data_IF_905041144009
#
_entry.id   IF_905041144009
#
_cell.length_a   1.000
_cell.length_b   1.000
_cell.length_c   1.000
_cell.angle_alpha   90.00
_cell.angle_beta   90.00
_cell.angle_gamma   90.00
#
_symmetry.space_group_name_H-M   'P 1'
#
loop_
_entity.id
_entity.type
_entity.pdbx_description
1 polymer ?
#
# COMPACT_ATOMS: atom_id res chain seq x y z
N UNK A 1 7.22 -54.26 8.57
CA UNK A 1 6.52 -55.98 9.44
C UNK A 1 7.74 -55.94 9.87
N UNK A 2 8.03 -56.23 11.40
CA UNK A 2 9.17 -56.90 12.39
C UNK A 2 10.75 -56.53 11.96
N UNK A 3 11.36 -56.42 12.56
CA UNK A 3 11.07 -56.61 14.11
C UNK A 3 12.72 -55.98 15.14
N UNK A 4 12.02 -55.68 16.54
CA UNK A 4 12.87 -55.59 17.52
C UNK A 4 14.60 -55.47 17.66
N UNK A 5 14.64 -53.91 18.32
CA UNK A 5 16.18 -53.97 19.08
C UNK A 5 16.50 -55.09 20.02
N UNK A 6 17.72 -55.56 20.00
CA UNK A 6 17.90 -56.04 21.65
C UNK A 6 19.61 -55.77 22.11
N UNK A 7 19.98 -54.54 23.31
CA UNK A 7 20.41 -54.75 24.49
C UNK A 7 22.00 -55.16 24.25
N UNK A 8 22.37 -54.41 25.43
CA UNK A 8 23.19 -54.90 25.98
C UNK A 8 23.37 -54.21 27.55
N UNK A 9 23.04 -55.33 28.63
CA UNK A 9 23.54 -54.41 30.15
C UNK A 9 24.47 -54.91 30.53
N UNK A 10 25.06 -54.69 31.68
CA UNK A 10 24.85 -55.03 33.14
C UNK A 10 25.50 -53.96 34.16
N UNK A 11 25.57 -53.83 35.03
CA UNK A 11 25.35 -54.49 36.36
C UNK A 11 24.60 -53.91 37.41
N UNK A 12 24.63 -54.11 38.97
CA UNK A 12 23.48 -53.85 39.89
C UNK A 12 24.13 -53.35 41.18
N UNK A 13 23.02 -53.31 42.25
CA UNK A 13 23.27 -53.58 44.00
C UNK A 13 23.00 -52.09 43.97
N UNK A 14 21.56 -52.06 44.96
CA UNK A 14 21.45 -52.25 46.48
C UNK A 14 21.72 -51.63 47.75
N UNK A 15 20.86 -50.76 48.39
CA UNK A 15 20.55 -51.04 49.70
C UNK A 15 19.32 -50.29 50.02
N UNK A 16 18.02 -50.05 50.51
CA UNK A 16 17.14 -50.71 51.15
C UNK A 16 16.19 -49.95 51.83
N UNK A 17 14.86 -50.12 52.58
CA UNK A 17 14.34 -48.59 53.23
C UNK A 17 13.81 -48.61 54.33
N UNK A 18 12.66 -48.06 54.58
CA UNK A 18 11.17 -48.48 55.62
C UNK A 18 10.56 -46.81 55.83
N UNK A 19 9.35 -46.08 55.88
CA UNK A 19 8.43 -47.09 56.65
C UNK A 19 6.48 -46.38 56.14
N UNK A 20 5.84 -46.69 55.85
CA UNK A 20 4.30 -46.82 56.14
C UNK A 20 3.70 -45.51 56.66
N UNK A 21 2.61 -45.32 55.65
CA UNK A 21 1.08 -45.26 55.55
C UNK A 21 0.57 -44.70 56.93
N UNK A 22 -0.49 -44.32 56.82
CA UNK A 22 -1.72 -44.29 56.16
C UNK A 22 -3.08 -43.24 55.82
N UNK A 23 -3.91 -43.51 55.19
CA UNK A 23 -5.08 -42.42 54.21
C UNK A 23 -6.40 -41.77 55.15
N UNK A 24 -7.08 -41.39 54.53
CA UNK A 24 -8.43 -41.33 54.71
C UNK A 24 -9.21 -40.21 54.10
N UNK A 25 -10.37 -41.18 52.94
CA UNK A 25 -11.41 -40.68 52.33
C UNK A 25 -12.59 -39.97 53.18
N UNK A 26 -13.19 -39.26 53.20
CA UNK A 26 -14.91 -39.22 52.83
C UNK A 26 -15.60 -38.08 52.72
N UNK A 27 -16.53 -37.91 51.66
CA UNK A 27 -18.01 -37.57 51.85
C UNK A 27 -18.01 -35.67 51.36
N UNK A 28 -18.87 -35.28 50.24
CA UNK A 28 -19.62 -34.29 50.47
C UNK A 28 -20.22 -33.59 51.36
N UNK A 29 -20.12 -32.29 50.87
CA UNK A 29 -21.44 -31.18 51.06
C UNK A 29 -21.55 -29.87 50.22
N UNK A 30 -22.56 -29.76 49.83
CA UNK A 30 -22.79 -28.98 48.61
C UNK A 30 -22.66 -27.63 49.31
N UNK A 31 -22.58 -26.48 48.84
CA UNK A 31 -22.81 -25.00 48.84
C UNK A 31 -23.39 -24.26 48.20
N UNK A 32 -24.87 -24.25 48.17
CA UNK A 32 -25.83 -23.35 47.55
C UNK A 32 -25.99 -22.02 48.06
N UNK A 33 -24.77 -21.42 47.66
CA UNK A 33 -24.78 -19.72 47.66
C UNK A 33 -24.44 -19.46 46.73
N UNK A 34 -25.48 -17.79 46.30
CA UNK A 34 -25.79 -17.68 45.51
C UNK A 34 -24.87 -16.35 44.85
N UNK A 35 -24.43 -16.60 43.81
CA UNK A 35 -23.23 -15.61 43.14
C UNK A 35 -23.39 -13.96 43.36
N UNK A 36 -22.57 -13.80 44.25
CA UNK A 36 -23.19 -11.87 44.45
C UNK A 36 -22.58 -11.26 43.04
N UNK A 37 -23.20 -10.29 42.25
CA UNK A 37 -22.84 -9.45 41.45
C UNK A 37 -21.91 -8.94 41.40
N UNK A 38 -20.91 -8.65 40.80
CA UNK A 38 -19.85 -7.37 41.30
C UNK A 38 -20.75 -5.54 41.45
N UNK A 39 -20.47 -5.00 42.18
CA UNK A 39 -20.56 -3.99 42.41
C UNK A 39 -19.84 -2.94 41.06
N UNK A 40 -20.90 -1.88 41.00
CA UNK A 40 -19.91 -0.88 39.87
C UNK A 40 -19.09 0.04 40.52
N UNK A 41 -18.02 0.18 39.94
CA UNK A 41 -17.08 1.17 40.24
C UNK A 41 -17.70 2.48 39.93
N UNK A 42 -17.02 3.30 40.99
CA UNK A 42 -17.99 4.97 41.35
C UNK A 42 -17.13 5.54 40.12
N UNK A 43 -17.53 6.37 39.40
CA UNK A 43 -17.12 7.64 38.20
C UNK A 43 -16.32 7.79 38.68
N UNK A 44 -14.58 7.69 38.06
CA UNK A 44 -13.70 8.61 38.62
C UNK A 44 -13.96 10.01 37.97
N UNK A 45 -12.99 11.07 38.13
CA UNK A 45 -13.32 12.51 37.52
C UNK A 45 -13.68 12.73 35.98
N UNK A 46 -14.54 12.93 35.27
CA UNK A 46 -14.48 13.53 34.19
C UNK A 46 -13.11 14.37 33.59
N UNK A 47 -12.49 13.75 33.09
CA UNK A 47 -11.36 14.57 32.37
C UNK A 47 -12.30 15.10 31.01
N UNK A 48 -12.20 16.65 31.28
CA UNK A 48 -12.77 17.62 29.79
C UNK A 48 -11.63 17.20 29.11
N UNK A 49 -12.40 17.07 27.69
CA UNK A 49 -11.52 16.92 26.42
C UNK A 49 -10.57 18.21 26.40
N UNK A 50 -9.09 17.31 26.22
CA UNK A 50 -8.34 18.57 26.50
C UNK A 50 -8.18 19.57 25.59
N UNK A 51 -8.56 20.57 25.68
CA UNK A 51 -8.71 22.06 24.18
C UNK A 51 -7.21 21.87 23.89
N UNK A 52 -6.58 21.09 23.00
CA UNK A 52 -5.20 21.09 22.57
C UNK A 52 -4.79 22.70 22.03
N UNK A 53 -3.83 23.40 22.41
CA UNK A 53 -3.86 24.95 22.80
C UNK A 53 -3.11 24.90 21.13
N UNK A 54 -2.73 25.64 19.88
CA UNK A 54 -2.14 25.82 19.00
C UNK A 54 -1.11 25.93 18.70
N UNK A 55 -0.22 25.98 19.46
CA UNK A 55 1.20 25.79 19.75
C UNK A 55 1.48 24.57 19.51
N UNK A 56 0.69 23.36 20.06
CA UNK A 56 1.29 21.77 19.90
C UNK A 56 0.43 21.29 18.78
N UNK A 57 -0.69 21.71 17.83
CA UNK A 57 -0.34 21.67 16.71
C UNK A 57 0.49 21.93 15.74
N UNK A 58 1.10 22.81 15.82
CA UNK A 58 2.01 23.59 14.64
C UNK A 58 3.30 23.08 14.92
N UNK A 59 3.61 22.48 16.10
CA UNK A 59 4.82 21.37 16.36
C UNK A 59 4.55 19.85 15.65
N UNK A 60 3.15 19.59 16.10
CA UNK A 60 2.97 18.10 15.39
C UNK A 60 2.92 18.65 13.61
N UNK A 61 2.30 19.29 13.28
CA UNK A 61 2.40 19.09 11.68
C UNK A 61 3.85 19.34 11.02
N UNK A 62 4.67 20.06 12.08
CA UNK A 62 6.16 20.79 11.30
C UNK A 62 6.65 18.74 11.83
N UNK A 63 6.41 18.21 12.41
CA UNK A 63 6.98 17.36 12.60
C UNK A 63 6.77 15.91 11.48
N UNK A 64 5.46 16.07 11.25
CA UNK A 64 4.64 15.26 10.89
C UNK A 64 4.61 15.97 9.36
N UNK A 65 5.24 16.58 8.33
CA UNK A 65 5.35 17.40 7.45
C UNK A 65 4.16 16.47 5.88
N UNK A 66 5.08 15.78 5.98
CA UNK A 66 4.61 14.20 4.78
C UNK A 66 2.92 14.49 4.49
N UNK A 67 2.38 14.13 5.94
CA UNK A 67 1.13 13.78 6.10
C UNK A 67 0.04 15.16 6.41
N UNK A 68 0.55 16.21 6.78
CA UNK A 68 -0.53 17.50 6.67
C UNK A 68 -1.23 18.26 5.37
N UNK A 69 -2.17 17.65 5.30
CA UNK A 69 -3.42 18.48 4.43
C UNK A 69 -3.19 19.70 4.53
N UNK A 70 -3.33 20.49 3.20
CA UNK A 70 -3.33 22.14 3.32
C UNK A 70 -4.34 22.52 1.69
N UNK A 71 -5.50 22.30 2.27
CA UNK A 71 -6.46 22.66 1.20
C UNK A 71 -8.06 23.51 1.91
N UNK A 72 -9.20 23.50 1.26
CA UNK A 72 -9.87 24.52 2.36
C UNK A 72 -10.76 23.48 2.90
N UNK A 73 -10.71 22.38 3.16
CA UNK A 73 -11.35 21.81 3.88
C UNK A 73 -10.69 21.53 5.28
N UNK A 74 -9.80 21.87 5.23
CA UNK A 74 -8.74 21.70 6.14
C UNK A 74 -8.00 20.40 6.84
N UNK A 75 -7.43 20.64 8.31
CA UNK A 75 -6.99 19.09 9.06
C UNK A 75 -8.08 18.31 8.85
N UNK A 76 -7.85 16.92 8.03
CA UNK A 76 -8.75 15.51 8.49
C UNK A 76 -10.19 16.30 7.36
N UNK A 77 -10.28 16.83 7.17
CA UNK A 77 -11.49 17.49 5.77
C UNK A 77 -12.38 18.05 7.27
N UNK A 78 -12.13 18.51 7.94
CA UNK A 78 -12.92 19.16 9.36
C UNK A 78 -13.18 20.01 9.45
N UNK A 79 -12.41 20.95 8.87
CA UNK A 79 -12.36 22.46 8.72
C UNK A 79 -13.89 23.44 8.31
N UNK A 80 -13.52 24.23 8.88
CA UNK A 80 -14.77 25.57 9.11
C UNK A 80 -14.77 26.16 7.37
N UNK A 81 -15.78 25.62 6.42
CA UNK A 81 -16.16 25.93 5.14
C UNK A 81 -17.06 27.52 5.19
N UNK A 82 -16.11 28.18 4.00
CA UNK A 82 -16.74 29.42 3.60
C UNK A 82 -18.26 29.16 3.24
N UNK A 83 -19.44 29.85 2.93
CA UNK A 83 -20.36 29.66 2.55
C UNK A 83 -20.19 29.62 0.90
N UNK A 84 -19.36 29.94 0.03
CA UNK A 84 -18.68 29.93 -1.06
C UNK A 84 -18.62 28.06 -1.09
N UNK A 85 -17.97 27.73 -0.59
CA UNK A 85 -17.58 26.03 -0.43
C UNK A 85 -18.81 25.49 -0.23
N UNK A 86 -19.60 25.69 1.26
CA UNK A 86 -20.73 25.12 1.73
C UNK A 86 -21.83 25.59 0.05
N UNK A 87 -22.04 26.21 -0.46
CA UNK A 87 -22.96 26.20 -1.76
C UNK A 87 -22.73 25.41 -2.83
N UNK A 88 -21.21 25.47 -3.08
CA UNK A 88 -20.83 24.57 -3.96
C UNK A 88 -20.58 22.75 -3.76
N UNK A 89 -20.48 22.70 -2.73
CA UNK A 89 -20.74 21.26 -2.32
C UNK A 89 -21.69 20.98 -2.44
N UNK A 90 -23.25 21.99 -1.88
CA UNK A 90 -24.33 21.24 -1.94
C UNK A 90 -24.95 21.33 -3.05
N UNK A 91 -24.59 22.20 -4.53
CA UNK A 91 -24.72 22.22 -6.01
C UNK A 91 -24.26 20.65 -6.11
N UNK A 92 -22.92 20.67 -6.09
CA UNK A 92 -22.27 19.38 -6.38
C UNK A 92 -22.77 17.91 -5.89
N UNK A 93 -23.31 18.54 -4.73
CA UNK A 93 -23.76 16.87 -3.94
C UNK A 93 -25.44 16.33 -4.69
N UNK A 94 -26.45 17.37 -4.81
CA UNK A 94 -27.52 17.06 -5.83
C UNK A 94 -27.31 16.72 -7.06
N UNK A 95 -26.04 17.58 -7.79
CA UNK A 95 -25.95 17.41 -9.31
C UNK A 95 -24.95 16.15 -9.94
N UNK A 96 -23.36 16.12 -8.91
CA UNK A 96 -22.22 15.89 -9.68
C UNK A 96 -22.16 14.13 -8.78
N UNK A 97 -22.33 14.27 -7.30
CA UNK A 97 -22.36 13.25 -6.81
C UNK A 97 -23.43 12.14 -7.22
N UNK A 98 -25.01 11.87 -7.54
CA UNK A 98 -25.76 10.94 -7.97
C UNK A 98 -24.93 10.61 -9.13
N UNK A 99 -24.65 11.34 -10.56
CA UNK A 99 -24.47 10.80 -11.34
C UNK A 99 -22.85 10.34 -11.86
N UNK A 100 -21.62 10.53 -10.93
CA UNK A 100 -20.83 10.07 -11.28
C UNK A 100 -20.88 8.67 -9.94
N UNK A 101 -21.62 8.57 -9.16
CA UNK A 101 -21.88 7.39 -8.17
C UNK A 101 -22.34 6.11 -9.38
N UNK A 102 -23.43 6.28 -9.94
CA UNK A 102 -23.76 6.05 -10.99
C UNK A 102 -22.73 5.55 -12.22
N UNK A 103 -22.62 6.43 -12.86
CA UNK A 103 -21.62 6.27 -13.78
C UNK A 103 -20.23 5.62 -13.44
N UNK A 104 -19.56 5.71 -12.01
CA UNK A 104 -18.72 4.89 -11.65
C UNK A 104 -19.10 3.69 -11.23
N UNK A 105 -20.05 3.29 -10.78
CA UNK A 105 -20.86 1.88 -10.56
C UNK A 105 -20.74 1.20 -11.77
N UNK A 106 -21.41 1.49 -12.39
CA UNK A 106 -21.64 1.08 -14.16
C UNK A 106 -20.40 0.83 -14.74
N UNK A 107 -19.31 1.61 -14.54
CA UNK A 107 -17.96 1.07 -15.86
C UNK A 107 -17.26 0.30 -14.80
N UNK A 108 -17.68 0.09 -13.45
CA UNK A 108 -16.73 -1.28 -12.20
C UNK A 108 -17.23 -2.52 -12.53
N UNK A 109 -18.98 -2.30 -12.51
CA UNK A 109 -19.85 -3.68 -12.81
C UNK A 109 -19.85 -4.27 -13.95
N UNK A 110 -19.55 -3.31 -14.94
CA UNK A 110 -19.48 -3.67 -16.58
C UNK A 110 -17.80 -4.35 -16.81
N UNK A 111 -16.99 -3.71 -15.85
CA UNK A 111 -15.41 -4.18 -16.14
C UNK A 111 -15.54 -5.86 -15.80
N UNK A 112 -15.90 -5.68 -14.05
CA UNK A 112 -16.06 -7.24 -12.99
C UNK A 112 -16.94 -8.03 -14.20
N UNK A 113 -18.10 -7.76 -15.31
CA UNK A 113 -18.98 -8.47 -15.96
C UNK A 113 -17.70 -8.87 -16.97
N UNK A 114 -16.72 -8.14 -17.27
CA UNK A 114 -15.69 -8.66 -18.86
C UNK A 114 -14.94 -9.82 -18.07
N UNK A 115 -14.44 -8.83 -16.73
CA UNK A 115 -13.25 -10.28 -16.06
C UNK A 115 -13.71 -11.57 -15.52
N UNK A 116 -15.48 -11.47 -15.36
CA UNK A 116 -15.98 -12.85 -14.82
C UNK A 116 -15.81 -13.65 -16.56
N UNK A 117 -16.41 -13.26 -17.43
CA UNK A 117 -16.50 -13.87 -18.62
C UNK A 117 -14.98 -13.77 -19.43
N UNK A 118 -14.23 -13.24 -19.19
CA UNK A 118 -12.87 -14.39 -19.48
C UNK A 118 -11.95 -15.17 -19.00
N UNK A 119 -12.57 -14.92 -17.42
CA UNK A 119 -12.18 -16.10 -16.51
C UNK A 119 -12.84 -17.35 -16.35
N UNK A 120 -14.12 -17.27 -17.06
CA UNK A 120 -14.80 -17.95 -17.25
C UNK A 120 -14.29 -19.56 -17.76
N UNK A 121 -14.50 -20.74 -16.74
CA UNK A 121 -14.12 -21.85 -16.91
C UNK A 121 -12.04 -21.88 -17.13
N UNK A 122 -11.75 -20.66 -16.46
CA UNK A 122 -10.16 -20.99 -16.05
C UNK A 122 -9.84 -21.23 -14.88
N UNK A 123 -9.23 -22.36 -14.52
CA UNK A 123 -8.39 -22.53 -13.03
C UNK A 123 -7.59 -20.98 -12.80
N UNK A 124 -7.54 -20.35 -11.76
CA UNK A 124 -6.51 -19.56 -11.27
C UNK A 124 -5.43 -19.83 -11.37
N UNK A 125 -3.90 -19.01 -11.91
CA UNK A 125 -2.94 -19.69 -11.53
C UNK A 125 -2.59 -19.62 -9.43
N UNK A 126 -1.44 -20.47 -9.65
CA UNK A 126 -1.67 -21.06 -7.52
C UNK A 126 -0.07 -21.09 -7.39
N UNK A 127 0.54 -19.79 -7.51
CA UNK A 127 1.85 -20.17 -7.50
C UNK A 127 2.07 -19.43 -6.02
N UNK A 128 3.04 -19.94 -5.12
CA UNK A 128 2.89 -19.49 -3.46
C UNK A 128 1.80 -18.62 -3.30
N UNK A 129 0.82 -20.20 -3.14
CA UNK A 129 -0.77 -20.07 -2.38
C UNK A 129 -1.33 -18.62 -2.62
N UNK A 130 -1.01 -17.99 -3.77
CA UNK A 130 -1.73 -16.63 -4.79
C UNK A 130 -2.73 -16.92 -5.59
N UNK A 131 -3.57 -16.80 -5.69
CA UNK A 131 -4.47 -16.40 -7.19
C UNK A 131 -4.49 -15.32 -8.03
N UNK A 132 -3.80 -15.33 -9.03
CA UNK A 132 -4.37 -15.04 -10.44
C UNK A 132 -4.76 -15.73 -11.46
N UNK A 133 -5.29 -14.84 -12.79
CA UNK A 133 -5.23 -14.73 -13.93
C UNK A 133 -4.63 -13.96 -14.81
N UNK A 134 -2.79 -13.35 -14.14
CA UNK A 134 -2.17 -12.53 -14.77
C UNK A 134 -1.53 -13.38 -15.93
N UNK A 135 -1.20 -14.15 -15.71
CA UNK A 135 -0.55 -14.95 -16.57
C UNK A 135 -1.27 -15.81 -17.86
N UNK A 136 -2.45 -15.76 -17.85
CA UNK A 136 -3.59 -16.03 -18.47
C UNK A 136 -3.15 -15.30 -19.89
N UNK A 137 -2.71 -16.31 -21.51
CA UNK A 137 -2.82 -15.84 -22.49
C UNK A 137 -3.52 -15.32 -23.37
N UNK A 138 -3.28 -15.13 -24.89
CA UNK A 138 -4.21 -14.77 -25.75
C UNK A 138 -5.23 -13.83 -26.10
N UNK A 139 -6.48 -13.89 -26.32
CA UNK A 139 -7.53 -13.29 -27.01
C UNK A 139 -8.58 -12.44 -24.97
N UNK A 140 -8.50 -13.49 -24.08
CA UNK A 140 -9.06 -13.14 -23.16
C UNK A 140 -8.29 -12.01 -22.42
N UNK A 141 -7.04 -12.15 -22.43
CA UNK A 141 -6.22 -11.21 -21.63
C UNK A 141 -5.71 -10.26 -21.99
N UNK A 142 -5.69 -9.81 -23.57
CA UNK A 142 -5.99 -9.14 -24.38
C UNK A 142 -7.22 -7.84 -24.15
N UNK A 143 -8.23 -8.59 -23.96
CA UNK A 143 -9.48 -8.25 -23.87
C UNK A 143 -10.18 -7.49 -22.44
N UNK A 144 -9.24 -8.55 -21.18
CA UNK A 144 -9.03 -8.15 -19.98
C UNK A 144 -7.98 -6.16 -19.70
N UNK A 145 -7.06 -6.66 -20.24
CA UNK A 145 -6.37 -5.62 -20.67
C UNK A 145 -6.34 -4.04 -21.52
N UNK A 146 -7.28 -4.15 -22.26
CA UNK A 146 -7.69 -3.10 -22.98
C UNK A 146 -8.72 -2.59 -22.58
N UNK A 147 -9.72 -3.33 -22.53
CA UNK A 147 -11.29 -2.74 -21.06
C UNK A 147 -10.42 -2.13 -20.03
N UNK A 148 -9.65 -3.13 -19.23
CA UNK A 148 -9.08 -2.88 -17.96
C UNK A 148 -8.61 -1.34 -18.32
N UNK A 149 -7.89 -1.02 -19.16
CA UNK A 149 -7.59 0.44 -19.07
C UNK A 149 -8.14 1.43 -20.03
N UNK A 150 -9.18 1.24 -20.47
CA UNK A 150 -10.19 1.86 -20.67
C UNK A 150 -11.16 2.15 -19.93
N UNK A 151 -11.41 1.48 -18.92
CA UNK A 151 -12.51 1.29 -17.51
C UNK A 151 -11.48 2.45 -16.31
N UNK A 152 -10.40 2.38 -16.29
CA UNK A 152 -9.83 3.17 -15.62
C UNK A 152 -9.22 4.63 -15.78
N UNK A 153 -9.33 4.95 -17.28
CA UNK A 153 -8.96 6.16 -17.94
C UNK A 153 -10.56 6.54 -17.25
N UNK A 154 -11.77 5.91 -17.81
CA UNK A 154 -13.06 6.56 -17.38
C UNK A 154 -13.50 6.72 -16.25
N UNK A 155 -12.85 5.61 -15.06
CA UNK A 155 -13.23 6.32 -13.66
C UNK A 155 -12.29 7.67 -13.51
N UNK A 156 -11.15 8.06 -13.82
CA UNK A 156 -10.50 9.06 -13.48
C UNK A 156 -10.96 10.03 -14.39
N UNK A 157 -11.73 9.93 -15.45
CA UNK A 157 -12.66 11.46 -16.49
C UNK A 157 -14.06 11.17 -15.36
N UNK A 158 -14.93 10.51 -14.52
CA UNK A 158 -15.65 10.31 -14.14
C UNK A 158 -15.69 11.19 -12.37
N UNK A 159 -13.99 10.98 -12.00
CA UNK A 159 -13.40 11.84 -10.83
C UNK A 159 -12.98 13.00 -10.91
N UNK A 160 -13.26 13.84 -12.51
CA UNK A 160 -12.60 14.92 -13.30
C UNK A 160 -11.51 15.29 -13.46
N UNK A 161 -10.72 13.88 -13.45
CA UNK A 161 -9.38 14.31 -14.19
C UNK A 161 -9.44 14.02 -15.43
N UNK A 162 -10.57 15.28 -16.07
CA UNK A 162 -10.47 15.17 -17.51
C UNK A 162 -8.94 15.40 -18.77
N UNK A 163 -8.10 15.91 -18.30
CA UNK A 163 -7.15 16.21 -18.92
C UNK A 163 -5.68 15.32 -17.37
N UNK A 164 -4.68 14.57 -18.25
CA UNK A 164 -3.39 14.45 -17.36
C UNK A 164 -2.38 14.55 -18.46
N UNK A 165 -1.42 15.40 -17.70
CA UNK A 165 -0.13 15.48 -18.40
C UNK A 165 0.77 14.68 -18.33
N UNK A 166 0.93 14.15 -19.26
CA UNK A 166 2.45 13.61 -19.33
C UNK A 166 3.48 14.15 -19.14
N UNK A 167 4.60 13.82 -19.10
CA UNK A 167 5.81 14.46 -19.46
C UNK A 167 7.03 13.34 -19.66
N UNK A 168 7.64 12.61 -20.31
CA UNK A 168 8.46 11.93 -20.93
C UNK A 168 10.18 13.20 -20.91
N UNK A 169 10.88 12.28 -19.77
CA UNK A 169 12.16 12.77 -19.33
C UNK A 169 13.01 12.31 -20.43
N UNK A 170 13.82 12.35 -21.49
CA UNK A 170 14.89 11.88 -22.34
C UNK A 170 15.94 11.92 -21.15
N UNK A 171 17.25 11.08 -21.81
CA UNK A 171 18.55 10.90 -20.60
C UNK A 171 19.07 12.34 -21.14
N UNK A 172 18.82 12.99 -20.31
CA UNK A 172 20.07 14.33 -20.29
C UNK A 172 20.46 14.02 -19.20
N UNK A 173 22.28 13.70 -19.56
CA UNK A 173 23.39 13.20 -18.52
C UNK A 173 23.57 13.92 -17.45
N UNK A 174 22.81 13.69 -15.99
CA UNK A 174 22.84 13.93 -14.65
C UNK A 174 24.00 13.72 -13.95
N UNK A 175 24.64 14.72 -14.54
CA UNK A 175 25.87 14.92 -13.89
C UNK A 175 26.12 15.71 -12.88
N UNK A 176 25.40 14.88 -11.58
CA UNK A 176 25.01 15.76 -10.46
C UNK A 176 26.33 16.20 -9.99
N UNK A 177 26.77 17.37 -9.93
CA UNK A 177 27.72 18.21 -9.64
C UNK A 177 28.04 18.22 -8.21
N UNK A 178 29.13 17.42 -7.80
CA UNK A 178 29.84 17.21 -6.36
C UNK A 178 29.91 15.45 -6.19
N UNK A 179 31.47 15.60 -7.29
CA UNK A 179 32.18 14.01 -6.38
C UNK A 179 31.64 12.77 -6.80
N UNK A 180 31.06 12.01 -8.16
CA UNK A 180 31.19 11.09 -8.29
C UNK A 180 32.23 10.99 -10.01
N UNK A 181 33.37 10.21 -10.13
CA UNK A 181 34.05 10.82 -11.14
C UNK A 181 33.96 9.14 -11.72
N UNK A 182 33.05 8.93 -12.62
CA UNK A 182 33.29 8.08 -13.52
C UNK A 182 33.38 8.90 -15.31
N UNK A 183 34.85 8.96 -15.66
CA UNK A 183 34.33 9.23 -17.16
C UNK A 183 33.88 7.63 -17.96
N UNK A 184 33.08 8.29 -19.01
CA UNK A 184 32.64 7.44 -20.07
C UNK A 184 32.76 7.93 -21.24
N UNK A 185 33.59 7.74 -21.46
CA UNK A 185 33.99 7.84 -22.91
C UNK A 185 32.76 7.22 -23.77
N UNK A 186 32.75 7.81 -25.03
CA UNK A 186 31.34 7.75 -25.82
C UNK A 186 31.86 6.66 -26.00
N UNK A 187 31.11 5.33 -26.41
CA UNK A 187 31.32 3.91 -26.50
C UNK A 187 29.71 3.30 -26.91
N UNK A 188 28.94 3.15 -27.79
CA UNK A 188 28.43 2.43 -28.60
C UNK A 188 26.29 3.21 -27.96
N UNK A 189 26.22 3.21 -28.35
CA UNK A 189 24.61 3.41 -29.44
C UNK A 189 23.91 2.16 -29.23
N UNK A 190 24.41 1.08 -27.94
CA UNK A 190 23.88 -0.26 -28.29
C UNK A 190 23.80 -1.24 -26.66
N UNK A 191 23.35 -0.47 -25.71
CA UNK A 191 22.89 -1.13 -24.46
C UNK A 191 22.03 -0.92 -24.63
N UNK A 192 21.53 -2.32 -25.28
CA UNK A 192 19.56 -2.75 -25.71
C UNK A 192 18.80 -2.17 -24.61
N UNK A 193 17.44 -1.95 -25.46
CA UNK A 193 16.32 -1.57 -24.81
C UNK A 193 15.49 -2.14 -23.96
N UNK A 194 16.20 -2.81 -22.93
CA UNK A 194 16.25 -3.77 -22.02
C UNK A 194 15.10 -3.28 -21.00
N UNK A 195 13.60 -4.02 -21.28
CA UNK A 195 12.43 -4.03 -20.31
C UNK A 195 12.41 -3.64 -19.24
N UNK A 196 12.15 -2.91 -18.09
CA UNK A 196 12.18 -2.27 -16.92
C UNK A 196 11.44 -3.49 -16.12
N UNK A 197 12.32 -4.35 -15.42
CA UNK A 197 11.68 -5.25 -14.16
C UNK A 197 9.74 -4.73 -13.39
N UNK A 198 10.43 -3.74 -13.10
CA UNK A 198 9.36 -2.68 -12.48
C UNK A 198 8.83 -1.49 -12.33
N UNK A 199 7.69 -0.98 -12.53
CA UNK A 199 7.38 0.76 -12.32
C UNK A 199 7.50 0.83 -10.83
N UNK A 200 8.63 2.01 -10.12
CA UNK A 200 8.62 2.38 -9.36
C UNK A 200 7.90 4.12 -9.08
N UNK A 201 6.87 3.96 -8.03
CA UNK A 201 5.58 5.32 -8.16
C UNK A 201 5.87 5.63 -6.96
N UNK A 202 5.95 7.13 -6.40
CA UNK A 202 5.63 8.00 -5.40
C UNK A 202 3.96 7.24 -5.79
N UNK A 203 3.82 7.62 -3.75
CA UNK A 203 2.18 7.37 -3.93
C UNK A 203 1.29 8.08 -2.36
N UNK A 204 0.47 9.00 -3.46
CA UNK A 204 -0.30 9.76 -2.92
C UNK A 204 -1.63 9.33 -2.63
N UNK A 205 -2.41 9.40 -3.70
CA UNK A 205 -3.65 8.63 -3.65
C UNK A 205 -3.74 6.90 -3.63
N UNK A 206 -5.13 6.30 -3.41
CA UNK A 206 -5.54 5.33 -4.54
C UNK A 206 -5.48 5.28 -5.89
N UNK A 207 -6.04 7.02 -5.82
CA UNK A 207 -6.33 6.95 -7.70
C UNK A 207 -5.01 6.88 -8.49
N UNK A 208 -4.03 6.77 -7.56
CA UNK A 208 -2.63 6.43 -8.47
C UNK A 208 -2.47 5.25 -9.38
N UNK A 209 -3.59 4.05 -8.55
CA UNK A 209 -3.79 2.86 -9.10
C UNK A 209 -4.30 3.10 -10.53
N UNK A 210 -5.85 4.13 -10.62
CA UNK A 210 -6.28 4.07 -11.59
C UNK A 210 -5.22 4.57 -12.98
N UNK A 211 -4.37 5.46 -12.70
CA UNK A 211 -3.47 6.03 -13.82
C UNK A 211 -2.63 5.01 -13.92
N UNK A 212 -2.01 4.28 -13.05
CA UNK A 212 -1.40 2.85 -13.95
C UNK A 212 -1.97 1.82 -14.41
N UNK A 213 -3.40 1.87 -13.59
CA UNK A 213 -3.68 0.46 -15.04
C UNK A 213 -4.34 1.28 -16.00
N UNK A 214 -4.61 2.55 -16.10
CA UNK A 214 -4.72 3.22 -17.77
C UNK A 214 -3.44 3.62 -18.05
N UNK A 215 -2.34 3.94 -18.16
CA UNK A 215 -1.18 3.59 -18.69
C UNK A 215 -0.32 2.67 -19.19
N UNK A 216 -0.34 1.51 -18.17
CA UNK A 216 0.73 0.52 -18.38
C UNK A 216 -0.22 -1.12 -17.89
N UNK A 217 -1.49 -0.80 -17.19
CA UNK A 217 -1.93 -1.91 -16.44
C UNK A 217 -1.51 -3.21 -15.77
N UNK A 218 -0.44 -2.38 -14.76
CA UNK A 218 0.79 -3.48 -13.82
C UNK A 218 -0.62 -4.24 -12.86
N UNK A 219 0.63 -5.21 -12.39
CA UNK A 219 0.23 -5.84 -11.47
C UNK A 219 1.03 -5.29 -10.09
N UNK A 220 0.01 -4.93 -9.10
CA UNK A 220 0.28 -4.28 -7.94
C UNK A 220 0.54 -5.31 -6.14
N UNK A 221 1.20 -4.34 -6.09
CA UNK A 221 1.21 -4.88 -3.93
C UNK A 221 -0.08 -4.75 -3.23
N UNK A 222 -0.92 -5.78 -3.05
CA UNK A 222 -2.46 -4.60 -2.48
C UNK A 222 -2.46 -5.64 -0.63
N UNK A 223 -3.30 -4.73 -0.01
CA UNK A 223 -3.42 -5.50 1.45
C UNK A 223 -4.94 -6.99 1.02
N UNK A 224 -4.20 -7.81 1.79
CA UNK A 224 -5.07 -9.41 1.34
C UNK A 224 -6.88 -9.12 2.16
N UNK A 225 -7.08 -8.25 2.26
CA UNK A 225 -8.72 -7.99 2.45
C UNK A 225 -9.28 -7.18 1.01
N UNK A 226 -8.45 -6.77 -0.39
CA UNK A 226 -8.84 -6.10 -1.12
C UNK A 226 -9.02 -7.48 -2.16
N UNK A 227 -8.59 -8.73 -1.57
CA UNK A 227 -8.96 -9.87 -2.44
C UNK A 227 -10.39 -10.21 -1.98
N UNK A 228 -11.05 -9.86 -1.14
CA UNK A 228 -12.61 -10.07 -0.75
C UNK A 228 -13.64 -9.21 -1.23
N UNK A 229 -13.07 -7.92 -1.46
CA UNK A 229 -13.53 -6.75 -1.74
C UNK A 229 -14.80 -7.61 -2.96
N UNK A 230 -16.10 -6.72 -2.78
CA UNK A 230 -17.02 -7.48 -4.20
C UNK A 230 -16.83 -6.61 -5.39
N UNK A 231 -16.99 -7.52 -5.80
CA UNK A 231 -16.50 -6.92 -7.85
C UNK A 231 -14.43 -6.88 -7.72
N UNK A 232 -14.46 -5.86 -7.03
CA UNK A 232 -13.00 -5.84 -6.90
C UNK A 232 -11.62 -6.81 -6.76
N UNK A 233 -12.44 -7.83 -5.99
CA UNK A 233 -11.35 -8.71 -5.46
C UNK A 233 -11.42 -9.65 -7.26
N UNK A 234 -12.28 -9.69 -7.78
CA UNK A 234 -11.81 -10.54 -8.99
C UNK A 234 -10.39 -9.81 -9.61
N UNK A 235 -11.29 -8.09 -10.30
CA UNK A 235 -10.39 -7.38 -11.04
C UNK A 235 -9.06 -7.43 -9.80
N UNK A 236 -8.74 -7.49 -8.64
CA UNK A 236 -7.48 -7.92 -8.65
C UNK A 236 -6.54 -8.72 -8.44
N UNK A 237 -7.13 -10.02 -9.01
CA UNK A 237 -6.88 -11.51 -9.58
C UNK A 237 -6.64 -11.29 -10.85
N UNK A 238 -7.28 -10.32 -11.62
CA UNK A 238 -6.90 -10.31 -12.71
C UNK A 238 -6.09 -9.75 -13.19
N UNK A 239 -5.57 -8.08 -12.67
CA UNK A 239 -4.42 -7.66 -12.81
C UNK A 239 -2.94 -8.68 -11.81
N UNK A 240 -2.97 -9.56 -11.68
CA UNK A 240 -2.01 -10.04 -10.55
C UNK A 240 -1.62 -9.45 -9.75
N UNK A 241 -2.64 -8.96 -8.61
CA UNK A 241 -1.92 -8.33 -7.31
C UNK A 241 -1.40 -9.14 -6.64
N UNK A 242 -0.01 -9.08 -6.17
CA UNK A 242 0.36 -9.84 -4.88
C UNK A 242 -0.03 -9.20 -3.73
N UNK A 243 -0.39 -10.30 -2.72
CA UNK A 243 -1.15 -9.71 -1.34
C UNK A 243 -0.39 -9.88 0.12
N UNK A 244 -0.48 -8.87 0.18
CA UNK A 244 0.43 -8.81 1.90
C UNK A 244 -0.82 -8.63 3.38
N UNK A 245 -0.22 -9.45 4.14
CA UNK A 245 -1.00 -9.80 5.24
C UNK A 245 -0.02 -8.48 6.24
N UNK A 246 0.01 -7.24 6.75
CA UNK A 246 1.33 -6.74 7.29
C UNK A 246 1.64 -6.74 8.72
N UNK A 247 0.68 -8.16 9.12
CA UNK A 247 1.02 -8.38 10.69
C UNK A 247 0.72 -10.29 10.99
N UNK A 248 1.31 -10.86 10.30
CA UNK A 248 1.60 -12.20 9.76
C UNK A 248 3.35 -12.44 10.12
N UNK A 249 3.82 -12.93 11.22
CA UNK A 249 5.29 -13.63 11.47
C UNK A 249 5.29 -15.06 10.72
N UNK A 250 4.31 -15.13 9.66
CA UNK A 250 4.44 -16.85 9.61
C UNK A 250 6.17 -17.28 8.91
N UNK A 251 6.62 -18.38 9.35
CA UNK A 251 7.90 -18.57 9.11
C UNK A 251 7.77 -19.41 7.12
N UNK A 252 6.90 -19.68 7.45
CA UNK A 252 7.00 -21.18 6.44
C UNK A 252 6.90 -21.21 5.01
N UNK A 253 6.72 -19.52 4.50
CA UNK A 253 6.09 -19.41 3.24
C UNK A 253 6.96 -18.36 2.86
N UNK A 254 7.39 -18.68 1.42
CA UNK A 254 8.21 -17.75 0.60
C UNK A 254 7.54 -16.41 0.46
N UNK A 255 8.05 -15.37 1.34
CA UNK A 255 7.57 -14.44 1.83
C UNK A 255 7.26 -13.20 1.08
N UNK A 256 6.32 -12.52 0.85
CA UNK A 256 5.71 -11.25 0.14
C UNK A 256 7.63 -10.67 -1.05
N UNK A 257 8.42 -10.38 -0.61
CA UNK A 257 9.70 -10.05 -0.93
C UNK A 257 9.95 -10.61 -2.07
N UNK A 258 10.08 -12.14 -1.64
CA UNK A 258 10.76 -13.04 -2.62
C UNK A 258 9.88 -13.42 -3.93
N UNK A 259 8.44 -13.41 -3.78
CA UNK A 259 7.59 -13.32 -4.87
C UNK A 259 7.52 -11.93 -5.85
N UNK A 260 7.76 -10.85 -4.81
CA UNK A 260 7.98 -9.64 -5.97
C UNK A 260 8.99 -9.86 -6.74
N UNK A 261 10.09 -10.06 -6.05
CA UNK A 261 11.17 -10.19 -6.73
C UNK A 261 11.58 -11.23 -7.81
N UNK A 262 10.89 -12.73 -7.51
CA UNK A 262 10.68 -13.47 -8.64
C UNK A 262 9.87 -12.71 -9.97
N UNK A 263 8.48 -12.22 -9.32
CA UNK A 263 7.82 -11.77 -10.68
C UNK A 263 8.47 -10.22 -10.91
N UNK A 264 9.44 -9.37 -10.46
CA UNK A 264 10.29 -8.22 -11.08
C UNK A 264 11.20 -8.99 -12.30
N UNK A 265 12.00 -10.08 -11.84
CA UNK A 265 12.98 -10.90 -12.58
C UNK A 265 12.00 -11.52 -14.01
N UNK A 266 11.36 -12.06 -13.62
CA UNK A 266 10.24 -12.54 -14.96
C UNK A 266 10.05 -11.68 -16.17
N UNK A 267 8.74 -10.65 -15.16
CA UNK A 267 8.66 -9.22 -16.60
C UNK A 267 10.08 -8.74 -17.24
N UNK A 268 11.37 -8.09 -16.25
CA UNK A 268 12.29 -8.08 -16.95
C UNK A 268 13.16 -9.39 -17.78
N UNK A 269 12.76 -10.35 -18.16
CA UNK A 269 13.34 -11.32 -19.12
C UNK A 269 12.04 -12.16 -20.21
N UNK A 270 10.98 -11.81 -19.96
CA UNK A 270 9.71 -12.28 -20.97
C UNK A 270 8.87 -11.16 -21.06
N UNK A 271 9.18 -10.72 -21.89
CA UNK A 271 8.01 -9.31 -22.68
C UNK A 271 6.28 -9.53 -22.02
N UNK A 272 5.76 -10.86 -22.00
CA UNK A 272 4.56 -10.90 -22.28
C UNK A 272 3.92 -11.29 -20.74
N UNK A 273 5.48 -11.47 -19.71
CA UNK A 273 4.95 -11.26 -18.44
C UNK A 273 4.16 -10.20 -17.83
N UNK A 274 3.30 -9.89 -17.05
CA UNK A 274 2.90 -9.18 -16.43
C UNK A 274 3.99 -7.79 -15.72
N UNK A 275 4.06 -6.82 -16.05
CA UNK A 275 4.68 -5.88 -15.45
C UNK A 275 4.39 -5.39 -14.12
N UNK A 276 5.27 -5.77 -13.34
CA UNK A 276 5.08 -5.20 -12.09
C UNK A 276 5.27 -3.69 -11.62
N UNK A 277 4.56 -3.34 -10.88
CA UNK A 277 4.61 -1.86 -10.53
C UNK A 277 4.39 -2.03 -8.50
N UNK A 278 4.98 -0.73 -7.81
CA UNK A 278 5.49 -0.91 -6.33
C UNK A 278 5.21 0.56 -5.94
N UNK A 279 4.74 1.25 -5.30
CA UNK A 279 4.91 2.25 -4.46
C UNK A 279 5.94 1.70 -2.86
N UNK A 280 7.23 2.36 -3.14
CA UNK A 280 8.27 1.95 -2.55
C UNK A 280 8.16 2.27 -1.11
N UNK A 281 7.52 3.70 -0.86
CA UNK A 281 7.03 4.40 0.49
C UNK A 281 6.65 3.44 1.47
N UNK A 282 5.26 2.51 0.79
CA UNK A 282 4.43 1.96 1.26
C UNK A 282 3.31 2.42 2.18
N UNK A 283 3.15 3.69 2.03
CA UNK A 283 2.08 4.64 2.36
C UNK A 283 2.01 5.39 1.75
N UNK A 284 1.04 6.45 1.63
CA UNK A 284 0.83 7.78 0.96
C UNK A 284 0.83 9.22 1.71
N UNK A 285 1.45 9.87 1.10
CA UNK A 285 2.10 11.30 1.51
C UNK A 285 0.71 12.11 0.77
N UNK A 286 1.15 13.57 1.04
CA UNK A 286 0.72 14.62 0.54
C UNK A 286 0.75 15.28 -0.59
N UNK A 287 1.60 14.80 -1.34
CA UNK A 287 2.45 14.83 -2.31
C UNK A 287 3.64 15.76 -2.60
N UNK A 288 3.63 16.83 -1.51
CA UNK A 288 4.85 17.17 -1.57
C UNK A 288 6.59 16.96 -1.10
N UNK A 289 6.34 15.36 -0.40
CA UNK A 289 7.27 14.72 0.26
C UNK A 289 7.45 13.30 -0.38
N UNK A 290 8.63 13.11 -0.23
CA UNK A 290 8.69 11.35 -0.37
C UNK A 290 9.29 10.67 0.44
N UNK A 291 8.89 9.85 1.11
CA UNK A 291 9.15 8.54 2.23
C UNK A 291 10.07 7.85 1.96
N UNK A 292 10.95 7.09 2.83
CA UNK A 292 12.13 6.09 2.70
C UNK A 292 11.53 4.77 1.74
N UNK A 293 12.39 4.98 0.46
CA UNK A 293 12.28 3.54 0.09
C UNK A 293 12.43 2.25 0.60
N UNK A 294 11.60 1.18 0.56
CA UNK A 294 11.85 0.09 1.04
C UNK A 294 12.31 -0.35 -0.44
N UNK A 295 13.43 -2.06 0.14
CA UNK A 295 14.31 -2.35 -0.83
C UNK A 295 13.57 -3.60 -1.75
N UNK A 296 11.96 -4.07 -1.31
CA UNK A 296 11.19 -4.61 -2.00
C UNK A 296 11.48 -4.77 -3.39
N UNK A 297 11.16 -3.17 -3.90
CA UNK A 297 11.58 -3.59 -5.92
C UNK A 297 12.80 -3.44 -6.08
N UNK A 298 13.85 -3.00 -5.74
CA UNK A 298 15.12 -3.36 -5.74
C UNK A 298 16.06 -4.79 -5.48
N UNK A 299 15.55 -5.40 -4.99
CA UNK A 299 15.90 -7.05 -4.66
C UNK A 299 16.41 -7.93 -6.07
N UNK A 300 15.46 -7.97 -6.99
CA UNK A 300 15.39 -8.24 -8.28
C UNK A 300 17.00 -7.87 -8.66
N UNK A 301 17.70 -6.88 -8.71
CA UNK A 301 19.12 -5.96 -9.25
C UNK A 301 18.47 -5.61 -10.86
N UNK A 302 17.49 -5.54 -11.17
CA UNK A 302 16.60 -5.11 -12.29
C UNK A 302 16.77 -3.96 -12.60
N UNK A 303 16.27 -3.41 -14.04
CA UNK A 303 16.29 -2.05 -13.85
C UNK A 303 14.52 -1.49 -13.75
N UNK A 304 14.96 -0.47 -13.00
CA UNK A 304 13.03 -0.37 -12.58
C UNK A 304 13.11 1.31 -13.74
N UNK A 305 11.48 1.64 -14.14
CA UNK A 305 11.17 3.01 -14.49
C UNK A 305 10.52 3.45 -13.58
N UNK A 306 11.11 5.03 -13.31
CA UNK A 306 10.46 5.52 -12.20
C UNK A 306 9.31 6.68 -12.93
N UNK A 307 8.43 6.62 -12.19
CA UNK A 307 7.03 7.76 -12.38
C UNK A 307 6.84 8.05 -11.14
N UNK A 308 6.39 9.61 -11.59
CA UNK A 308 6.41 10.45 -10.68
C UNK A 308 4.63 11.19 -10.87
N UNK A 309 3.63 10.92 -9.65
CA UNK A 309 2.59 11.63 -10.10
C UNK A 309 2.30 13.11 -8.85
N UNK A 310 2.30 13.86 -9.49
CA UNK A 310 1.90 15.17 -8.92
C UNK A 310 -0.29 15.57 -9.27
N UNK A 311 -0.45 16.23 -7.68
CA UNK A 311 -1.88 16.40 -8.26
C UNK A 311 -1.92 17.81 -7.68
N UNK A 312 -2.02 18.93 -8.75
CA UNK A 312 -2.44 20.34 -8.78
C UNK A 312 -3.60 20.46 -8.11
N UNK A 313 -3.95 21.07 -7.30
CA UNK A 313 -5.48 21.38 -6.42
C UNK A 313 -5.61 22.78 -6.12
N UNK A 314 -7.04 23.30 -6.26
CA UNK A 314 -7.10 24.85 -5.93
C UNK A 314 -7.91 25.10 -4.66
N UNK A 315 -8.24 23.74 -4.25
CA UNK A 315 -9.81 23.75 -3.68
C UNK A 315 -9.59 22.58 -2.62
N UNK A 316 -9.59 21.25 -3.11
CA UNK A 316 -9.70 19.89 -2.30
C UNK A 316 -8.51 19.28 -2.68
N UNK A 317 -7.47 18.78 -1.93
CA UNK A 317 -6.31 17.95 -2.18
C UNK A 317 -6.26 16.49 -2.37
N UNK A 318 -6.42 15.76 -3.63
CA UNK A 318 -6.59 14.13 -4.03
C UNK A 318 -5.86 13.17 -2.95
N UNK A 319 -4.78 13.93 -2.41
CA UNK A 319 -3.71 12.95 -1.56
C UNK A 319 -4.88 12.19 -0.72
N UNK A 320 -4.10 11.17 -0.44
CA UNK A 320 -4.83 10.90 0.77
C UNK A 320 -3.91 10.13 2.04
N UNK A 321 -3.72 11.52 2.46
CA UNK A 321 -3.17 11.95 3.46
C UNK A 321 -3.76 11.64 5.17
N UNK A 322 -4.19 12.52 5.44
CA UNK A 322 -4.75 12.41 6.89
C UNK A 322 -6.11 12.12 7.03
N UNK A 323 -7.01 12.65 5.74
CA UNK A 323 -8.26 12.75 5.66
C UNK A 323 -8.86 10.72 5.46
N UNK A 324 -10.36 10.73 6.23
CA UNK A 324 -10.55 9.80 6.19
C UNK A 324 -11.25 8.92 4.76
N UNK A 325 -11.34 7.96 4.41
CA UNK A 325 -11.30 7.22 2.80
C UNK A 325 -12.61 7.56 2.55
N UNK A 326 -13.73 7.75 3.29
CA UNK A 326 -15.43 7.95 2.89
C UNK A 326 -15.43 9.24 2.75
N UNK A 327 -14.68 10.19 3.77
CA UNK A 327 -14.56 11.68 3.52
C UNK A 327 -14.35 12.08 2.08
N UNK A 328 -12.91 11.28 2.04
CA UNK A 328 -11.76 12.07 0.69
C UNK A 328 -12.82 11.51 -0.54
N UNK A 329 -13.35 10.14 -0.74
CA UNK A 329 -14.22 9.97 -1.47
C UNK A 329 -15.45 10.93 -1.80
N UNK A 330 -16.17 11.24 -0.62
CA UNK A 330 -17.07 12.47 -0.70
C UNK A 330 -16.50 13.76 -1.60
N UNK A 331 -15.78 14.09 -0.96
CA UNK A 331 -14.93 15.52 -1.70
C UNK A 331 -14.72 15.14 -2.87
N UNK A 332 -14.00 14.36 -3.12
CA UNK A 332 -13.53 13.86 -4.62
C UNK A 332 -14.55 13.84 -5.78
N UNK A 333 -15.71 13.39 -5.40
CA UNK A 333 -16.91 13.07 -5.67
C UNK A 333 -17.24 14.33 -6.42
N UNK A 334 -17.70 15.43 -5.59
CA UNK A 334 -18.09 16.54 -5.60
C UNK A 334 -16.86 17.91 -6.03
N UNK A 335 -15.66 17.41 -6.27
CA UNK A 335 -15.11 18.51 -7.53
C UNK A 335 -14.77 18.10 -8.57
N UNK A 336 -15.24 19.52 -9.34
CA UNK A 336 -15.54 19.96 -10.75
C UNK A 336 -14.54 19.51 -12.04
N UNK A 337 -13.51 19.52 -11.54
CA UNK A 337 -11.85 19.35 -12.08
C UNK A 337 -10.94 19.17 -11.34
N UNK A 338 -10.43 17.99 -11.94
CA UNK A 338 -9.05 17.57 -10.87
C UNK A 338 -7.75 17.60 -11.97
N UNK A 339 -6.26 17.57 -11.32
CA UNK A 339 -5.71 17.68 -12.44
C UNK A 339 -4.43 16.42 -11.57
N UNK A 340 -3.78 16.24 -12.81
CA UNK A 340 -3.08 15.05 -12.02
C UNK A 340 -1.84 15.40 -13.81
N UNK A 341 -0.25 15.50 -12.89
CA UNK A 341 0.51 15.89 -13.84
C UNK A 341 1.52 14.57 -13.36
N UNK A 342 2.05 13.64 -14.36
CA UNK A 342 2.83 12.52 -14.48
C UNK A 342 4.33 13.05 -15.31
N UNK A 343 5.32 12.96 -14.57
CA UNK A 343 6.43 12.82 -14.60
C UNK A 343 7.43 11.31 -14.65
N UNK A 344 7.51 10.77 -16.56
CA UNK A 344 7.63 9.57 -16.93
C UNK A 344 9.61 9.45 -16.97
N UNK A 345 10.41 9.12 -16.06
CA UNK A 345 11.98 8.94 -16.17
C UNK A 345 12.27 8.10 -16.98
N UNK A 346 13.73 8.00 -17.20
CA UNK A 346 14.57 7.13 -18.38
C UNK A 346 14.23 5.59 -17.53
N UNK A 347 14.64 4.77 -18.01
CA UNK A 347 14.71 3.33 -17.04
C UNK A 347 16.10 3.29 -16.52
N UNK A 348 15.89 3.29 -15.29
CA UNK A 348 17.13 3.20 -14.14
C UNK A 348 17.90 2.12 -14.19
N UNK A 349 19.20 2.17 -14.53
CA UNK A 349 19.81 0.78 -14.66
C UNK A 349 20.81 0.76 -13.33
N UNK A 350 21.01 -0.32 -12.21
CA UNK A 350 21.82 0.05 -11.27
C UNK A 350 23.17 -0.32 -11.38
N UNK A 351 24.39 0.17 -11.39
CA UNK A 351 25.28 0.46 -10.70
C UNK A 351 25.68 -1.30 -10.12
N UNK A 352 26.83 -1.93 -10.33
CA UNK A 352 27.51 -2.54 -9.37
C UNK A 352 26.89 -3.08 -7.94
N UNK A 353 27.73 -1.49 -7.28
CA UNK A 353 27.36 -1.49 -6.22
C UNK A 353 26.10 -1.34 -5.75
N UNK A 354 24.67 -0.96 -6.47
CA UNK A 354 23.64 -0.85 -6.08
C UNK A 354 23.29 -2.46 -6.10
N UNK A 355 23.44 -3.39 -7.15
CA UNK A 355 23.00 -4.27 -7.21
C UNK A 355 23.95 -5.16 -6.26
N UNK A 356 25.11 -4.85 -5.29
CA UNK A 356 25.10 -5.52 -3.95
C UNK A 356 24.85 -5.03 -2.83
N UNK A 357 24.34 -3.69 -2.68
CA UNK A 357 23.27 -2.88 -2.14
C UNK A 357 21.84 -2.45 -2.38
N UNK A 358 21.49 -2.98 -2.42
CA UNK A 358 19.58 -2.97 -2.56
C UNK A 358 19.14 -1.66 -1.85
N UNK A 359 19.89 -1.15 -0.79
CA UNK A 359 19.70 -0.09 0.15
C UNK A 359 19.87 1.51 -0.42
N UNK A 360 21.41 1.40 -0.95
CA UNK A 360 21.81 1.93 -1.52
C UNK A 360 20.89 2.40 -3.02
N UNK A 361 20.56 1.10 -3.47
CA UNK A 361 20.25 1.13 -4.90
C UNK A 361 18.51 2.18 -4.49
N UNK A 362 17.85 1.51 -3.73
CA UNK A 362 16.64 2.38 -3.44
C UNK A 362 16.39 4.02 -3.02
N UNK A 363 17.67 3.90 -2.43
CA UNK A 363 17.49 5.78 -2.20
C UNK A 363 18.59 6.43 -2.88
N UNK A 364 18.91 6.01 -3.93
CA UNK A 364 19.50 6.98 -5.38
C UNK A 364 18.25 7.01 -6.16
N UNK A 365 17.67 6.31 -6.13
CA UNK A 365 16.71 6.24 -7.40
C UNK A 365 15.55 6.74 -6.56
N UNK A 366 15.29 7.44 -5.00
CA UNK A 366 14.91 7.59 -4.31
C UNK A 366 15.01 9.39 -4.47
N UNK A 367 16.39 9.87 -4.58
CA UNK A 367 16.96 10.95 -4.74
C UNK A 367 16.81 11.30 -6.06
N UNK A 368 16.58 10.80 -6.98
CA UNK A 368 16.46 11.74 -8.59
C UNK A 368 15.11 11.45 -8.68
N UNK A 369 13.87 10.20 -8.03
CA UNK A 369 12.60 11.08 -7.59
C UNK A 369 12.86 12.44 -7.52
N UNK A 370 12.93 12.48 -6.21
CA UNK A 370 12.75 13.99 -5.66
C UNK A 370 13.50 15.05 -6.36
N UNK A 371 14.56 15.07 -6.76
CA UNK A 371 14.66 15.99 -7.86
C UNK A 371 14.19 16.36 -8.90
N UNK A 372 13.96 15.21 -9.76
CA UNK A 372 13.44 15.59 -10.62
C UNK A 372 11.86 16.20 -10.60
N UNK A 373 11.20 15.47 -9.77
CA UNK A 373 9.81 16.05 -9.19
C UNK A 373 9.67 16.70 -8.07
N UNK A 374 10.61 17.52 -7.84
CA UNK A 374 10.60 18.53 -6.86
C UNK A 374 9.80 18.66 -5.64
N UNK A 375 10.64 17.19 -5.17
CA UNK A 375 9.55 16.75 -3.57
C UNK A 375 10.89 16.87 -2.79
N UNK A 376 10.14 17.14 -1.53
CA UNK A 376 11.10 17.14 0.03
C UNK A 376 11.18 15.76 0.30
N UNK A 377 12.72 15.20 0.56
CA UNK A 377 12.82 14.00 1.35
C UNK A 377 12.51 13.68 2.76
N UNK A 378 11.73 12.68 3.39
CA UNK A 378 11.26 13.16 4.39
C UNK A 378 11.72 11.75 5.16
N UNK A 379 12.03 11.46 6.14
CA UNK A 379 12.47 10.30 7.03
C UNK A 379 11.65 9.53 7.84
N UNK A 380 10.62 9.71 7.87
CA UNK A 380 9.19 9.35 8.51
C UNK A 380 8.66 8.28 7.64
N UNK A 381 8.04 7.50 8.28
CA UNK A 381 7.20 6.47 7.39
C UNK A 381 5.79 6.41 8.03
N UNK A 382 5.42 4.86 7.59
CA UNK A 382 3.71 3.85 7.99
C UNK A 382 3.52 4.39 9.55
N UNK A 383 4.51 4.17 10.68
CA UNK A 383 4.48 3.98 11.69
C UNK A 383 4.01 5.94 12.09
N UNK A 384 5.05 6.30 11.53
CA UNK A 384 4.63 7.64 12.49
C UNK A 384 3.55 8.48 11.70
N UNK A 385 3.43 8.27 10.64
CA UNK A 385 1.60 8.33 9.85
C UNK A 385 0.76 7.31 11.02
N UNK A 386 0.76 6.37 11.65
CA UNK A 386 0.07 6.23 12.55
C UNK A 386 -0.21 7.08 13.71
N UNK A 387 1.00 7.54 14.19
CA UNK A 387 0.68 8.39 15.41
C UNK A 387 0.05 9.78 15.30
N UNK A 388 0.43 10.25 13.98
CA UNK A 388 -0.20 11.76 13.44
C UNK A 388 -1.78 11.55 13.22
N UNK A 389 -2.03 10.21 12.75
CA UNK A 389 -3.44 10.12 12.53
C UNK A 389 -4.13 9.81 14.28
N UNK A 390 -3.70 9.55 14.72
CA UNK A 390 -4.04 9.15 16.14
C UNK A 390 -4.38 10.54 17.02
N UNK A 391 -3.80 11.35 17.11
CA UNK A 391 -2.77 12.63 17.56
C UNK A 391 -4.07 13.15 17.24
N UNK A 392 -4.24 13.19 15.81
CA UNK A 392 -5.61 14.18 14.85
C UNK A 392 -6.79 13.56 15.16
N UNK A 393 -6.93 12.46 16.24
CA UNK A 393 -8.06 11.97 16.43
C UNK A 393 -8.28 11.67 17.90
N UNK A 394 -7.40 12.80 18.68
CA UNK A 394 -7.78 12.97 19.58
C UNK A 394 -6.85 12.00 20.94
N UNK A 395 -6.38 10.83 20.26
CA UNK A 395 -6.01 9.27 21.26
C UNK A 395 -4.07 9.82 21.03
N UNK A 396 -3.91 10.46 22.17
CA UNK A 396 -2.43 10.23 22.62
C UNK A 396 -1.93 8.97 22.97
N UNK A 397 -2.52 8.34 23.17
CA UNK A 397 -1.88 7.26 24.10
C UNK A 397 -0.67 6.22 22.67
N UNK A 398 0.65 6.88 22.42
CA UNK A 398 1.23 6.27 21.48
C UNK A 398 1.19 4.48 21.55
N UNK A 399 1.56 3.68 22.80
CA UNK A 399 1.36 2.12 22.69
C UNK A 399 0.47 2.00 22.33
N UNK A 400 -1.27 2.30 22.50
CA UNK A 400 -2.15 1.75 21.90
C UNK A 400 -2.65 1.82 20.23
N UNK A 401 -1.37 2.67 19.61
CA UNK A 401 -1.89 3.48 18.23
C UNK A 401 -1.24 2.38 17.55
N UNK A 402 0.42 2.06 17.78
CA UNK A 402 1.36 1.00 16.70
C UNK A 402 0.16 -0.36 16.35
N UNK A 403 -0.71 -0.46 17.99
CA UNK A 403 -0.92 -1.74 17.60
C UNK A 403 -3.25 -1.71 17.22
N UNK A 404 -2.86 -0.33 17.08
CA UNK A 404 -5.01 0.02 16.96
C UNK A 404 -5.06 -0.98 15.37
N UNK A 405 -6.26 -1.45 15.14
CA UNK A 405 -6.70 -2.36 13.85
C UNK A 405 -7.62 -1.15 13.35
N UNK A 406 -7.25 -1.10 11.79
CA UNK A 406 -8.14 -0.50 11.12
C UNK A 406 -9.07 -1.41 10.20
N UNK A 407 -10.11 -1.70 10.33
CA UNK A 407 -10.57 -3.29 9.92
C UNK A 407 -10.88 -2.75 8.46
#
# INVERSE_FOLDING_TARGET
MESELKTLNPNPAQIQPTQRSPPVDDNLTKDDRPLLKPEPVPPGPTQNPATTTAPDIEELEKKYAAYVRRDVYGVMGRGDLPWVEKLLLGLALVTLVPLRLVSGLTVLVLYYFICRICTAFLAPNREDEQEDYAHMGGWRRAVIVQTGRFCSRALLFIFGFYWISETHRDIVDVSFNGKFGTQTESKDQSQDSARPGVIVSNHVSYLDILYHMSSSFPSFVAKRSVAKLPLVGLISKCLGCVYVQRESKSSDFKGVSGIVNDRIKEAHQDKNAPMMMLFPEGTTTNGDFLLPFKTGAFLAKAPVLPVILRYPYQRFSPAWDSISGVRHVFFLLCQFVNYMEVTKLPVYHPSQQEKDDPRLYAENVRRLMAHEGGLVLSDIGLAEKRVYHAALNGNTSIPTVLHQKDD
#
